data_IF_554937517220
#
_entry.id   IF_554937517220
#
_cell.length_a   1.000
_cell.length_b   1.000
_cell.length_c   1.000
_cell.angle_alpha   90.00
_cell.angle_beta   90.00
_cell.angle_gamma   90.00
#
_symmetry.space_group_name_H-M   'P 1'
#
loop_
_entity.id
_entity.type
_entity.pdbx_description
1 polymer ?
#
# COMPACT_ATOMS: atom_id res chain seq x y z
N UNK A 1 -11.31 -13.11 -25.73
CA UNK A 1 -11.84 -13.44 -24.42
C UNK A 1 -12.58 -12.32 -23.93
N UNK A 2 -11.61 -11.33 -23.25
CA UNK A 2 -11.40 -9.91 -22.86
C UNK A 2 -13.18 -9.54 -23.93
N UNK A 3 -13.22 -9.38 -24.22
CA UNK A 3 -14.23 -8.60 -25.57
C UNK A 3 -15.26 -9.63 -25.65
N UNK A 4 -15.80 -10.78 -25.19
CA UNK A 4 -17.18 -11.46 -24.53
C UNK A 4 -17.60 -10.84 -23.82
N UNK A 5 -16.46 -11.11 -22.84
CA UNK A 5 -17.03 -11.18 -21.14
C UNK A 5 -17.79 -9.24 -21.10
N UNK A 6 -16.95 -8.28 -21.77
CA UNK A 6 -17.03 -6.81 -21.58
C UNK A 6 -18.41 -6.67 -22.51
N UNK A 7 -18.87 -7.53 -23.36
CA UNK A 7 -20.44 -7.18 -23.95
C UNK A 7 -21.24 -7.86 -23.14
N UNK A 8 -20.79 -8.92 -22.80
CA UNK A 8 -22.05 -9.65 -21.79
C UNK A 8 -22.41 -8.33 -20.51
N UNK A 9 -21.55 -7.89 -20.07
CA UNK A 9 -21.47 -7.09 -18.33
C UNK A 9 -22.58 -5.97 -18.94
N UNK A 10 -21.73 -5.38 -20.07
CA UNK A 10 -22.69 -4.10 -20.69
C UNK A 10 -24.13 -4.69 -20.90
N UNK A 11 -24.15 -5.71 -21.70
CA UNK A 11 -25.99 -6.77 -21.81
C UNK A 11 -26.36 -6.37 -20.10
N UNK A 12 -26.32 -7.19 -19.18
CA UNK A 12 -26.33 -6.94 -18.07
C UNK A 12 -26.84 -5.53 -17.36
N UNK A 13 -25.60 -4.79 -17.77
CA UNK A 13 -26.05 -3.06 -16.62
C UNK A 13 -27.34 -2.81 -17.52
N UNK A 14 -27.31 -2.81 -19.50
CA UNK A 14 -28.18 -2.48 -20.02
C UNK A 14 -29.82 -2.94 -19.38
N UNK A 15 -29.56 -4.02 -19.32
CA UNK A 15 -31.21 -5.22 -18.75
C UNK A 15 -31.51 -4.69 -17.72
N UNK A 16 -30.72 -4.51 -16.53
CA UNK A 16 -30.82 -3.65 -15.47
C UNK A 16 -31.55 -2.30 -15.18
N UNK A 17 -31.12 -2.06 -15.90
CA UNK A 17 -31.21 -0.22 -16.25
C UNK A 17 -32.59 -0.25 -16.94
N UNK A 18 -32.75 -1.28 -18.23
CA UNK A 18 -33.89 -1.04 -18.68
C UNK A 18 -35.82 -2.17 -18.13
N UNK A 19 -34.96 -2.65 -16.83
CA UNK A 19 -36.07 -3.72 -15.66
C UNK A 19 -36.16 -2.60 -14.70
N UNK A 20 -35.26 -1.61 -14.39
CA UNK A 20 -35.45 -0.28 -13.52
C UNK A 20 -36.21 0.36 -14.26
N UNK A 21 -36.16 1.04 -15.56
CA UNK A 21 -37.01 2.04 -16.43
C UNK A 21 -38.45 1.12 -15.99
N UNK A 22 -38.58 -0.26 -16.32
CA UNK A 22 -40.03 -0.78 -16.84
C UNK A 22 -40.92 -0.32 -15.32
N UNK A 23 -40.32 -0.96 -14.02
CA UNK A 23 -40.74 -0.96 -12.92
C UNK A 23 -41.42 0.10 -12.08
N UNK A 24 -41.07 1.31 -12.59
CA UNK A 24 -41.18 2.58 -11.82
C UNK A 24 -41.42 3.74 -13.02
N UNK A 25 -43.09 3.76 -11.85
CA UNK A 25 -43.54 5.14 -12.86
C UNK A 25 -43.32 6.62 -12.35
N UNK A 26 -42.74 6.49 -12.91
CA UNK A 26 -41.50 8.21 -13.11
C UNK A 26 -42.52 9.44 -13.19
N UNK A 27 -43.67 9.21 -13.59
CA UNK A 27 -44.94 10.38 -14.26
C UNK A 27 -45.30 10.59 -12.45
N UNK A 28 -45.67 9.73 -11.61
CA UNK A 28 -45.62 10.40 -10.31
C UNK A 28 -45.32 11.13 -9.40
N UNK A 29 -43.83 11.23 -10.00
CA UNK A 29 -42.32 11.69 -9.32
C UNK A 29 -42.18 13.04 -9.98
N UNK A 30 -42.82 13.30 -11.02
CA UNK A 30 -42.50 14.28 -11.75
C UNK A 30 -40.84 15.05 -12.39
N UNK A 31 -40.71 14.00 -12.37
CA UNK A 31 -39.09 13.40 -12.96
C UNK A 31 -38.97 13.42 -14.46
N UNK A 32 -38.43 13.97 -15.19
CA UNK A 32 -38.31 14.16 -16.72
C UNK A 32 -37.92 13.58 -17.29
N UNK A 33 -37.97 12.75 -18.65
CA UNK A 33 -37.21 11.91 -19.07
C UNK A 33 -35.54 11.67 -19.15
N UNK A 34 -35.49 13.21 -19.47
CA UNK A 34 -34.08 14.00 -19.48
C UNK A 34 -33.64 13.76 -18.50
N UNK A 35 -34.15 14.12 -17.07
CA UNK A 35 -33.22 14.09 -15.97
C UNK A 35 -32.86 12.79 -15.70
N UNK A 36 -33.90 11.57 -15.97
CA UNK A 36 -33.28 10.30 -15.84
C UNK A 36 -32.54 9.68 -17.47
N UNK A 37 -32.76 10.11 -18.11
CA UNK A 37 -31.42 9.62 -19.12
C UNK A 37 -30.11 10.68 -18.63
N UNK A 38 -30.05 11.68 -18.22
CA UNK A 38 -28.42 11.95 -17.94
C UNK A 38 -28.44 11.76 -16.39
N UNK A 39 -29.36 11.31 -15.61
CA UNK A 39 -28.64 10.08 -14.53
C UNK A 39 -28.23 9.13 -14.79
N UNK A 40 -28.45 8.19 -15.73
CA UNK A 40 -28.24 7.23 -16.40
C UNK A 40 -26.85 7.30 -16.91
N UNK A 41 -26.71 8.26 -17.63
CA UNK A 41 -25.39 8.30 -18.40
C UNK A 41 -24.42 8.71 -17.36
N UNK A 42 -24.76 9.31 -16.40
CA UNK A 42 -23.67 9.80 -15.45
C UNK A 42 -23.34 8.39 -14.62
N UNK A 43 -24.45 7.27 -14.09
CA UNK A 43 -24.03 6.07 -13.66
C UNK A 43 -23.28 5.41 -14.16
N UNK A 44 -23.30 5.09 -15.33
CA UNK A 44 -22.66 3.91 -16.70
C UNK A 44 -21.25 4.68 -16.55
N UNK A 45 -20.91 6.20 -16.71
CA UNK A 45 -19.56 6.94 -16.72
C UNK A 45 -19.17 6.84 -15.42
N UNK A 46 -19.92 6.77 -14.38
CA UNK A 46 -19.25 6.37 -13.37
C UNK A 46 -18.66 4.79 -12.97
N UNK A 47 -19.22 3.96 -13.47
CA UNK A 47 -19.55 2.81 -13.57
C UNK A 47 -18.45 2.15 -14.32
N UNK A 48 -18.11 2.95 -15.53
CA UNK A 48 -16.87 2.42 -16.13
C UNK A 48 -15.61 3.50 -15.86
N UNK A 49 -15.79 4.52 -15.10
CA UNK A 49 -14.48 5.27 -14.66
C UNK A 49 -13.86 4.60 -13.27
N UNK A 50 -15.13 3.93 -12.52
CA UNK A 50 -14.99 2.98 -11.53
C UNK A 50 -13.96 1.82 -11.83
N UNK A 51 -14.72 0.81 -13.00
CA UNK A 51 -14.05 -0.16 -13.68
C UNK A 51 -13.16 0.44 -14.90
N UNK A 52 -12.61 1.31 -15.11
CA UNK A 52 -11.48 1.77 -15.57
C UNK A 52 -10.39 1.89 -14.63
N UNK A 53 -10.94 2.31 -13.55
CA UNK A 53 -10.46 2.43 -12.19
C UNK A 53 -10.01 1.18 -11.62
N UNK A 54 -10.57 0.18 -12.05
CA UNK A 54 -10.52 -1.21 -11.59
C UNK A 54 -10.40 -2.06 -12.62
N UNK A 55 -9.53 -1.70 -14.14
CA UNK A 55 -9.57 -2.18 -14.84
C UNK A 55 -8.03 -2.28 -15.30
N UNK A 56 -7.53 -2.69 -13.96
CA UNK A 56 -6.43 -3.55 -13.82
C UNK A 56 -6.90 -4.82 -13.52
N UNK A 57 -6.76 -5.85 -14.72
CA UNK A 57 -6.41 -7.13 -14.67
C UNK A 57 -6.22 -7.50 -13.31
N UNK A 58 -6.89 -7.40 -11.77
CA UNK A 58 -6.24 -8.07 -10.37
C UNK A 58 -5.60 -9.36 -11.14
N UNK A 59 -5.16 -9.19 -11.81
CA UNK A 59 -3.47 -10.18 -11.70
C UNK A 59 -3.49 -10.75 -9.96
N UNK A 60 -4.06 -11.22 -9.71
CA UNK A 60 -4.12 -12.06 -8.25
C UNK A 60 -2.82 -12.20 -7.72
N UNK A 61 -2.35 -10.68 -7.19
CA UNK A 61 -0.91 -10.79 -6.88
C UNK A 61 -0.89 -12.26 -5.89
N UNK A 62 -0.04 -12.97 -6.77
CA UNK A 62 0.88 -13.78 -5.46
C UNK A 62 1.56 -13.68 -5.37
N UNK A 63 1.97 -14.41 -3.81
CA UNK A 63 3.38 -14.06 -3.29
C UNK A 63 4.71 -13.64 -4.55
N UNK A 64 4.65 -14.80 -4.72
CA UNK A 64 6.26 -14.46 -5.73
C UNK A 64 6.35 -14.07 -7.09
N UNK A 65 5.52 -13.42 -6.91
CA UNK A 65 5.25 -11.80 -7.98
C UNK A 65 5.63 -10.65 -7.23
N UNK A 66 5.08 -10.56 -5.71
CA UNK A 66 5.68 -9.24 -4.99
C UNK A 66 6.96 -9.59 -4.35
N UNK A 67 7.48 -11.02 -3.86
CA UNK A 67 8.61 -10.71 -4.18
C UNK A 67 9.98 -11.40 -4.93
N UNK A 68 9.34 -11.61 -5.70
CA UNK A 68 10.44 -11.09 -6.68
C UNK A 68 10.57 -9.79 -7.56
N UNK A 69 9.06 -8.61 -7.13
CA UNK A 69 9.34 -7.10 -7.26
C UNK A 69 10.27 -6.36 -6.87
N UNK A 70 10.26 -6.98 -5.15
CA UNK A 70 11.04 -6.55 -3.84
C UNK A 70 12.51 -6.81 -4.65
N UNK A 71 12.38 -8.01 -4.78
CA UNK A 71 14.03 -8.21 -4.52
C UNK A 71 14.86 -7.08 -6.25
N UNK A 72 13.86 -7.42 -7.53
CA UNK A 72 14.41 -6.35 -8.46
C UNK A 72 14.43 -5.34 -8.31
N UNK A 73 13.57 -4.49 -7.32
CA UNK A 73 13.37 -3.04 -6.89
C UNK A 73 14.42 -2.65 -5.70
N UNK A 74 15.00 -4.13 -4.66
CA UNK A 74 15.99 -3.47 -3.96
C UNK A 74 17.01 -4.30 -3.97
N UNK A 75 17.87 -3.72 -4.28
CA UNK A 75 19.50 -4.71 -5.09
C UNK A 75 20.24 -5.39 -3.36
N UNK A 76 20.27 -6.11 -3.51
CA UNK A 76 21.07 -6.73 -1.54
C UNK A 76 22.43 -6.23 -1.94
N UNK A 77 22.46 -4.58 -1.16
CA UNK A 77 23.79 -4.26 -0.93
C UNK A 77 23.99 -4.62 0.31
N UNK A 78 25.76 -4.54 1.11
CA UNK A 78 26.01 -4.48 2.49
C UNK A 78 25.42 -3.05 3.02
N UNK A 79 24.92 -3.13 4.51
CA UNK A 79 24.38 -2.21 5.04
C UNK A 79 26.03 -1.68 6.06
N UNK A 80 26.19 -0.60 5.70
CA UNK A 80 27.11 0.00 6.58
C UNK A 80 26.14 0.68 7.58
N UNK A 81 26.26 0.19 9.15
CA UNK A 81 25.32 0.67 10.02
C UNK A 81 25.78 1.51 10.86
N UNK A 82 26.79 2.00 10.18
CA UNK A 82 27.94 3.46 11.35
C UNK A 82 27.36 4.63 11.51
N UNK A 83 26.26 5.05 10.75
CA UNK A 83 25.57 6.29 10.59
C UNK A 83 23.82 6.04 10.67
N UNK A 84 23.70 4.68 11.34
CA UNK A 84 22.14 4.77 11.03
C UNK A 84 21.13 5.26 12.20
N UNK A 85 22.04 5.98 12.85
CA UNK A 85 20.87 6.34 13.81
C UNK A 85 21.56 7.85 14.14
N UNK A 86 22.06 8.38 13.12
CA UNK A 86 22.81 9.78 13.65
C UNK A 86 21.97 10.79 13.88
N UNK A 87 20.88 10.89 12.89
CA UNK A 87 19.95 11.91 12.78
C UNK A 87 19.28 12.37 13.73
N UNK A 88 18.86 11.11 14.90
CA UNK A 88 18.49 11.07 15.98
C UNK A 88 19.09 11.17 17.59
N UNK A 89 20.31 11.78 16.99
CA UNK A 89 21.47 11.69 17.88
C UNK A 89 21.47 10.00 19.03
N UNK A 90 22.01 10.14 19.94
CA UNK A 90 22.22 8.93 20.82
C UNK A 90 21.38 8.61 21.86
N UNK A 91 20.14 9.03 20.84
CA UNK A 91 18.68 8.77 21.70
C UNK A 91 18.08 7.42 21.44
N UNK A 92 18.66 6.76 20.91
CA UNK A 92 18.05 5.69 20.52
C UNK A 92 18.83 4.31 21.87
N UNK A 93 18.52 4.30 22.76
CA UNK A 93 19.51 3.00 24.01
C UNK A 93 20.35 2.18 23.37
N UNK A 94 19.52 0.77 22.65
CA UNK A 94 19.55 -0.46 21.58
C UNK A 94 20.65 0.09 20.17
N UNK A 95 20.59 0.92 20.00
CA UNK A 95 21.61 1.91 18.84
C UNK A 95 22.69 1.02 18.15
N UNK A 96 23.32 0.60 19.95
CA UNK A 96 25.14 -0.37 19.69
C UNK A 96 24.19 -1.76 19.18
N UNK A 97 23.41 -2.70 19.59
CA UNK A 97 23.01 -3.68 19.66
C UNK A 97 22.24 -4.07 18.13
N UNK A 98 21.53 -3.06 18.01
CA UNK A 98 20.88 -3.10 16.95
C UNK A 98 21.82 -2.94 15.30
N UNK A 99 22.99 -1.50 15.55
CA UNK A 99 23.62 -1.94 14.48
C UNK A 99 24.31 -3.12 13.99
N UNK A 100 24.79 -3.88 15.14
CA UNK A 100 25.91 -5.05 14.98
C UNK A 100 24.48 -6.26 13.90
N UNK A 101 23.78 -5.78 14.41
CA UNK A 101 22.41 -7.03 13.68
C UNK A 101 22.92 -6.59 12.04
N UNK A 102 22.45 -5.29 11.44
CA UNK A 102 22.72 -4.90 10.21
C UNK A 102 24.36 -4.91 9.46
N UNK A 103 25.22 -4.57 10.70
CA UNK A 103 26.39 -4.32 9.61
C UNK A 103 27.02 -5.32 8.90
N UNK A 104 27.31 -5.28 6.91
CA UNK A 104 28.11 -6.22 6.90
C UNK A 104 26.87 -6.94 5.86
N UNK A 105 25.29 -7.21 6.34
CA UNK A 105 24.30 -7.51 5.78
C UNK A 105 24.23 -7.07 4.98
N UNK A 106 23.24 -7.52 4.07
CA UNK A 106 22.22 -7.50 2.73
C UNK A 106 20.61 -7.54 3.80
N UNK A 107 19.74 -7.15 3.34
CA UNK A 107 18.52 -6.83 3.79
C UNK A 107 18.35 -8.62 3.75
N UNK A 108 18.16 -9.24 3.12
CA UNK A 108 17.65 -10.40 2.80
C UNK A 108 18.70 -11.47 3.63
N UNK A 109 19.37 -10.95 3.96
CA UNK A 109 20.72 -11.76 5.15
C UNK A 109 19.68 -11.45 6.58
N UNK A 110 18.79 -10.09 6.82
CA UNK A 110 18.46 -9.66 8.34
C UNK A 110 17.36 -10.91 8.93
N UNK A 111 17.79 -10.93 9.95
CA UNK A 111 16.92 -11.93 11.06
C UNK A 111 15.66 -11.22 11.30
N UNK A 112 14.27 -12.06 10.22
CA UNK A 112 12.92 -11.01 10.71
C UNK A 112 12.90 -11.43 12.02
N UNK A 113 12.95 -12.44 12.91
CA UNK A 113 12.62 -12.01 14.29
C UNK A 113 12.88 -11.22 14.84
N UNK A 114 14.16 -10.84 14.46
CA UNK A 114 15.26 -9.83 15.20
C UNK A 114 14.32 -8.75 15.04
N UNK A 115 13.92 -8.60 14.07
CA UNK A 115 13.76 -7.20 13.54
C UNK A 115 12.24 -7.08 14.24
N UNK A 116 11.27 -8.25 14.54
CA UNK A 116 9.94 -8.03 14.69
C UNK A 116 10.04 -7.82 16.62
N UNK A 117 11.46 -8.21 17.21
CA UNK A 117 11.49 -7.64 18.58
C UNK A 117 11.93 -6.43 18.69
N UNK A 118 13.02 -6.02 17.41
CA UNK A 118 13.36 -3.99 17.22
C UNK A 118 12.26 -3.43 16.53
N UNK A 119 11.04 -3.16 16.61
CA UNK A 119 10.22 -2.92 15.56
C UNK A 119 10.27 -1.60 16.00
N UNK A 120 10.55 -1.11 17.26
CA UNK A 120 10.96 0.30 17.46
C UNK A 120 11.82 1.02 17.15
N UNK A 121 13.05 0.54 16.72
CA UNK A 121 14.21 0.93 15.86
C UNK A 121 14.07 1.44 14.65
N UNK A 122 12.85 1.39 14.30
CA UNK A 122 12.29 1.56 12.61
C UNK A 122 11.83 3.19 12.68
N UNK A 123 11.71 3.74 13.95
CA UNK A 123 11.28 5.05 14.39
C UNK A 123 12.65 6.05 14.61
N UNK A 124 14.11 5.02 14.46
CA UNK A 124 14.76 5.92 15.01
C UNK A 124 16.07 5.95 13.94
N UNK A 125 15.79 4.76 12.84
CA UNK A 125 16.49 5.17 11.68
C UNK A 125 16.34 6.40 10.93
N UNK A 126 17.95 6.57 10.40
CA UNK A 126 18.05 7.74 9.60
C UNK A 126 17.31 7.05 7.88
N UNK A 127 16.83 8.18 7.12
CA UNK A 127 16.38 8.22 5.42
C UNK A 127 16.73 6.39 4.87
N UNK A 128 18.33 6.76 4.98
CA UNK A 128 18.84 6.26 3.94
C UNK A 128 19.35 5.01 4.61
N UNK A 129 18.84 4.40 5.97
CA UNK A 129 19.29 3.48 6.31
C UNK A 129 17.79 2.59 6.55
N UNK A 130 17.09 3.37 6.97
CA UNK A 130 15.43 3.01 6.51
C UNK A 130 15.43 2.43 5.28
N UNK A 131 15.67 2.97 4.12
CA UNK A 131 15.64 2.10 3.23
C UNK A 131 16.29 1.17 2.80
N UNK A 132 17.09 1.11 3.39
CA UNK A 132 18.04 -0.16 2.78
C UNK A 132 17.48 -1.56 3.50
N UNK A 133 16.82 -1.37 5.02
CA UNK A 133 16.39 -2.39 5.31
C UNK A 133 14.55 -2.44 5.38
N UNK A 134 14.56 -1.98 4.66
CA UNK A 134 12.20 -1.55 4.38
C UNK A 134 12.24 -2.69 3.48
N UNK A 135 12.79 -3.50 2.48
CA UNK A 135 12.52 -4.63 2.01
C UNK A 135 12.44 -5.68 2.55
N UNK A 136 13.02 -6.07 3.59
CA UNK A 136 13.10 -6.94 4.83
C UNK A 136 11.71 -6.79 5.70
N UNK A 137 11.26 -5.85 6.10
CA UNK A 137 10.17 -5.78 6.64
C UNK A 137 9.14 -5.85 5.75
N UNK A 138 9.02 -5.55 4.85
CA UNK A 138 7.93 -5.79 3.34
C UNK A 138 7.75 -7.01 3.21
N UNK A 139 8.94 -7.79 2.88
CA UNK A 139 8.88 -9.46 3.30
C UNK A 139 8.18 -10.03 4.25
N UNK A 140 8.57 -9.91 5.35
CA UNK A 140 7.66 -9.76 6.54
C UNK A 140 6.50 -9.99 6.18
N UNK A 141 5.88 -8.44 6.08
CA UNK A 141 4.26 -8.54 6.38
C UNK A 141 4.00 -9.27 5.17
N UNK A 142 4.49 -9.49 4.12
CA UNK A 142 4.36 -10.21 2.95
C UNK A 142 4.08 -11.44 3.35
N UNK A 143 4.98 -12.42 4.08
CA UNK A 143 5.37 -13.47 4.37
C UNK A 143 4.27 -14.11 5.63
N UNK A 144 3.77 -12.97 5.94
CA UNK A 144 2.84 -13.11 6.97
C UNK A 144 3.45 -13.31 8.57
N UNK A 145 3.50 -12.22 9.15
CA UNK A 145 4.18 -11.87 10.40
C UNK A 145 3.37 -12.80 11.47
N UNK A 146 3.54 -13.31 13.03
CA UNK A 146 2.62 -13.22 13.57
C UNK A 146 1.50 -12.08 14.17
N UNK A 147 0.31 -12.42 14.21
CA UNK A 147 -0.27 -11.78 14.42
C UNK A 147 -0.72 -10.78 15.70
N UNK A 148 0.53 -11.37 16.79
CA UNK A 148 1.03 -10.14 17.51
C UNK A 148 1.91 -9.17 17.94
N UNK A 149 2.52 -9.32 16.61
CA UNK A 149 3.86 -8.49 16.10
C UNK A 149 3.40 -6.62 16.15
N UNK A 150 3.56 -5.76 16.64
CA UNK A 150 3.64 -4.77 16.31
C UNK A 150 4.55 -4.26 15.43
N UNK A 151 5.30 -4.84 14.71
CA UNK A 151 6.23 -4.65 13.47
C UNK A 151 5.25 -4.26 12.54
N UNK A 152 4.31 -4.90 11.89
CA UNK A 152 3.30 -4.37 10.50
C UNK A 152 2.59 -2.94 11.21
N UNK A 153 1.99 -2.56 12.23
CA UNK A 153 1.42 -1.22 12.90
C UNK A 153 2.59 -0.47 12.48
N UNK A 154 3.94 -0.42 13.51
CA UNK A 154 5.14 0.04 13.27
C UNK A 154 5.49 0.72 11.98
N UNK A 155 5.31 -0.11 10.89
CA UNK A 155 6.13 0.14 9.44
C UNK A 155 4.96 0.91 8.81
N UNK A 156 3.97 0.49 8.93
CA UNK A 156 2.89 0.61 8.13
C UNK A 156 1.86 2.53 8.79
N UNK A 157 2.59 3.08 10.02
CA UNK A 157 2.53 4.19 10.22
C UNK A 157 3.96 5.01 9.78
N UNK A 158 4.71 4.52 9.78
CA UNK A 158 5.90 4.94 8.77
C UNK A 158 5.89 5.12 7.32
N UNK A 159 5.35 4.18 6.73
CA UNK A 159 4.74 4.34 5.43
C UNK A 159 3.40 5.23 5.26
N UNK A 160 2.18 5.40 5.79
CA UNK A 160 1.33 6.55 5.84
C UNK A 160 1.84 7.73 5.94
N UNK A 161 1.45 8.70 4.80
CA UNK A 161 1.93 9.89 4.82
C UNK A 161 0.71 10.47 5.79
N UNK A 162 1.47 11.38 6.98
CA UNK A 162 0.46 12.09 7.93
C UNK A 162 -0.38 13.12 7.34
N UNK A 163 -1.65 13.68 7.76
CA UNK A 163 -2.44 14.42 7.50
C UNK A 163 -1.34 15.80 8.12
N UNK A 164 -1.96 17.05 7.37
CA UNK A 164 -1.14 18.30 7.72
C UNK A 164 -1.93 18.99 9.10
N UNK A 165 -3.44 18.22 9.28
CA UNK A 165 -4.23 19.25 10.73
C UNK A 165 -3.62 18.85 11.26
N UNK A 166 -3.26 17.10 11.88
CA UNK A 166 -2.90 16.99 12.97
C UNK A 166 -1.68 16.04 13.39
N UNK A 167 -0.65 16.74 12.35
CA UNK A 167 0.53 15.63 12.47
C UNK A 167 1.71 16.71 13.01
N UNK A 168 2.73 16.42 13.36
CA UNK A 168 4.16 17.29 13.52
C UNK A 168 4.66 17.36 12.25
N UNK A 169 5.14 19.03 12.26
CA UNK A 169 5.80 18.94 10.61
C UNK A 169 6.52 18.25 10.82
N UNK A 170 7.70 17.15 11.71
CA UNK A 170 8.17 16.34 11.85
C UNK A 170 7.99 14.83 10.77
N UNK A 171 7.19 14.89 10.96
CA UNK A 171 6.38 13.38 10.20
C UNK A 171 6.23 13.53 8.73
N UNK A 172 5.56 14.43 8.64
CA UNK A 172 5.81 15.00 7.24
C UNK A 172 7.24 15.38 6.81
N UNK A 173 7.90 15.89 6.79
CA UNK A 173 9.00 16.03 6.62
C UNK A 173 9.77 14.54 6.45
N UNK A 174 9.91 13.87 7.44
CA UNK A 174 10.52 12.30 7.74
C UNK A 174 9.85 11.69 6.27
N UNK A 175 8.42 11.95 6.02
CA UNK A 175 7.59 11.08 5.19
C UNK A 175 8.37 11.59 3.59
N UNK A 176 8.56 13.07 3.11
CA UNK A 176 8.94 13.69 1.84
C UNK A 176 10.45 12.92 2.15
N UNK A 177 11.12 13.12 3.12
CA UNK A 177 12.49 12.71 3.04
C UNK A 177 12.77 10.62 2.31
N UNK A 178 11.92 10.15 2.54
CA UNK A 178 11.54 8.72 2.81
C UNK A 178 11.10 8.51 1.06
N UNK A 179 10.56 9.29 0.32
CA UNK A 179 9.82 9.05 -0.78
C UNK A 179 10.53 9.94 -1.73
N UNK A 180 11.36 10.68 -1.22
CA UNK A 180 12.67 11.39 -2.24
C UNK A 180 13.74 10.24 -2.14
N UNK A 181 13.84 9.87 -1.24
CA UNK A 181 15.12 8.60 -1.47
C UNK A 181 14.78 7.17 -2.34
N UNK A 182 13.53 7.10 -2.61
CA UNK A 182 13.22 5.84 -3.11
C UNK A 182 13.04 6.05 -4.70
N UNK A 183 13.38 5.01 -5.71
CA UNK A 183 13.07 5.28 -6.93
C UNK A 183 11.73 4.45 -7.13
N UNK A 184 11.30 4.87 -8.59
CA UNK A 184 10.18 4.71 -9.36
C UNK A 184 9.66 3.25 -8.90
N UNK A 185 10.79 2.21 -9.24
CA UNK A 185 11.02 0.84 -9.17
C UNK A 185 10.16 0.23 -7.66
N UNK A 186 10.56 1.11 -6.80
CA UNK A 186 11.16 0.86 -5.17
C UNK A 186 9.42 1.57 -4.94
N UNK A 187 8.84 2.34 -5.12
CA UNK A 187 7.98 3.02 -4.83
C UNK A 187 6.67 2.07 -5.48
N UNK A 188 6.69 1.40 -6.81
CA UNK A 188 5.84 0.28 -7.02
C UNK A 188 5.93 -0.81 -6.58
N UNK A 189 7.35 -1.10 -5.84
CA UNK A 189 6.81 -2.62 -4.96
C UNK A 189 6.19 -2.43 -3.81
N UNK A 190 6.61 -0.89 -3.10
CA UNK A 190 5.83 -0.92 -1.85
C UNK A 190 4.80 -0.81 -2.02
N UNK A 191 4.03 -0.25 -3.18
CA UNK A 191 2.53 -0.20 -3.21
C UNK A 191 2.21 -1.67 -3.35
N UNK A 192 2.61 -2.81 -4.40
CA UNK A 192 2.61 -3.66 -4.54
C UNK A 192 2.59 -4.62 -3.18
N UNK A 193 3.38 -4.82 -2.78
CA UNK A 193 3.58 -5.23 -0.66
C UNK A 193 2.30 -5.18 -0.14
N UNK A 194 1.96 -3.97 -0.02
CA UNK A 194 0.46 -3.18 0.53
C UNK A 194 -0.70 -3.58 0.17
N UNK A 195 -0.71 -3.33 -1.14
CA UNK A 195 -2.14 -4.13 -1.38
C UNK A 195 -2.56 -5.68 -1.19
N UNK A 196 -1.19 -6.72 -1.63
CA UNK A 196 -0.83 -8.21 -1.20
C UNK A 196 -1.40 -8.02 0.16
N UNK A 197 -0.94 -7.62 1.05
CA UNK A 197 -0.93 -7.25 2.19
C UNK A 197 -2.46 -7.29 2.86
N UNK A 198 -3.12 -6.20 2.45
CA UNK A 198 -4.40 -5.90 2.63
C UNK A 198 -5.77 -6.94 1.81
N UNK A 199 -5.02 -7.78 1.10
CA UNK A 199 -6.16 -8.63 0.33
C UNK A 199 -5.97 -10.32 0.80
N UNK A 200 -4.50 -10.28 1.64
CA UNK A 200 -4.30 -11.85 1.65
C UNK A 200 -4.49 -12.28 3.32
N UNK A 201 -4.26 -10.98 3.90
CA UNK A 201 -4.81 -11.13 5.36
C UNK A 201 -6.02 -10.60 6.20
N UNK A 202 -7.03 -10.54 5.64
CA UNK A 202 -7.92 -9.09 6.03
C UNK A 202 -8.87 -9.66 7.21
N UNK A 203 -8.43 -10.12 7.73
CA UNK A 203 -9.09 -10.47 9.17
C UNK A 203 -8.11 -9.82 10.61
N UNK A 204 -6.78 -9.01 9.84
CA UNK A 204 -5.90 -8.39 11.02
C UNK A 204 -6.05 -7.43 10.91
N UNK A 205 -6.05 -6.87 12.36
CA UNK A 205 -6.39 -5.14 12.36
C UNK A 205 -5.52 -4.31 11.90
N UNK A 206 -4.26 -4.72 11.60
CA UNK A 206 -3.43 -3.81 10.47
C UNK A 206 -4.01 -3.49 8.99
N UNK A 207 -4.86 -4.39 8.85
CA UNK A 207 -4.98 -3.75 7.33
C UNK A 207 -5.93 -2.79 6.87
N UNK A 208 -6.36 -2.24 8.26
CA UNK A 208 -6.79 -1.08 8.57
C UNK A 208 -5.73 0.43 8.13
N UNK A 209 -4.76 0.23 8.58
CA UNK A 209 -3.40 0.82 8.72
C UNK A 209 -2.81 0.58 7.09
N UNK A 210 -2.96 -0.80 6.44
CA UNK A 210 -2.45 -0.83 5.42
C UNK A 210 -3.36 0.11 4.33
N UNK A 211 -4.83 0.28 4.00
CA UNK A 211 -5.64 0.66 3.61
C UNK A 211 -5.19 1.88 3.29
N UNK A 212 -5.11 2.97 4.65
CA UNK A 212 -5.04 4.30 4.52
C UNK A 212 -3.91 4.52 4.30
N UNK A 213 -2.77 4.02 4.49
CA UNK A 213 -1.79 3.97 3.67
C UNK A 213 -0.87 4.26 1.91
N UNK A 214 -2.24 2.93 1.79
CA UNK A 214 -2.49 2.95 0.02
C UNK A 214 -3.41 4.65 0.17
N UNK A 215 -4.15 4.68 0.20
CA UNK A 215 -5.02 5.41 -0.06
C UNK A 215 -4.46 6.98 0.41
N UNK A 216 -3.44 7.61 1.36
CA UNK A 216 -3.04 8.33 1.84
C UNK A 216 -2.19 8.83 0.60
N UNK A 217 -1.22 7.61 0.29
CA UNK A 217 -0.16 8.34 -1.03
C UNK A 217 0.46 6.85 -1.90
N UNK A 218 0.06 5.90 -2.07
CA UNK A 218 0.85 4.56 -2.26
C UNK A 218 0.28 4.34 -3.88
N UNK A 219 -0.77 4.33 -3.63
CA UNK A 219 -2.17 4.11 -4.74
C UNK A 219 -1.80 4.03 -6.32
N UNK A 220 -1.36 5.46 -6.23
CA UNK A 220 -0.88 6.27 -7.23
C UNK A 220 0.01 5.49 -8.60
N UNK A 221 1.42 4.68 -7.53
CA UNK A 221 1.95 3.38 -8.28
C UNK A 221 1.61 2.30 -8.44
N UNK A 222 0.64 1.73 -8.68
CA UNK A 222 -0.17 0.96 -9.16
C UNK A 222 -0.89 1.00 -10.72
#
# INVERSE_FOLDING_TARGET
MLEIENQRELGIVTTFALLLLKNFDFTRIGISFYTLHTFILRFVSVYYLLKSQHGYRIVEMNYEAVINQLCLAFPSHKIDSERAFTSWGATYLDAKEFKLHLDGKSWNELDVNYLEVREDSLGFLGTKHFTQVLPAYLQAIVEGISPLSTLADTLLMILTKPSSETDSHLGEKRFEELVNELTDEQLVAIAMSLVYFTENHKEEASVESATLALDKFWRQYL
#
